data_IF_450673996440
#
_entry.id   IF_450673996440
#
_cell.length_a   1.000
_cell.length_b   1.000
_cell.length_c   1.000
_cell.angle_alpha   90.00
_cell.angle_beta   90.00
_cell.angle_gamma   90.00
#
_symmetry.space_group_name_H-M   'P 1'
#
loop_
_entity.id
_entity.type
_entity.pdbx_description
1 polymer ?
#
# COMPACT_ATOMS: atom_id res chain seq x y z
N UNK A 1 39.46 32.74 35.48
CA UNK A 1 39.76 32.28 34.18
C UNK A 1 39.37 30.95 34.07
N UNK A 2 39.14 30.12 34.84
CA UNK A 2 38.96 28.73 35.29
C UNK A 2 37.63 28.58 34.94
N UNK A 3 36.23 29.51 35.95
CA UNK A 3 35.01 29.21 35.62
C UNK A 3 34.61 29.68 34.33
N UNK A 4 34.75 30.44 33.26
CA UNK A 4 34.49 31.10 32.08
C UNK A 4 34.59 29.82 31.29
N UNK A 5 35.51 28.85 31.49
CA UNK A 5 36.27 27.67 30.45
C UNK A 5 34.85 26.92 30.93
N UNK A 6 34.96 26.51 31.96
CA UNK A 6 33.66 25.19 32.44
C UNK A 6 32.33 26.13 32.15
N UNK A 7 31.62 27.13 32.01
CA UNK A 7 30.49 27.29 31.65
C UNK A 7 30.54 27.41 29.75
N UNK A 8 31.85 27.68 29.33
CA UNK A 8 31.65 27.49 28.08
C UNK A 8 31.63 26.12 27.02
N UNK A 9 32.16 25.25 28.28
CA UNK A 9 32.34 23.89 27.89
C UNK A 9 30.57 23.09 27.79
N UNK A 10 30.13 23.51 29.22
CA UNK A 10 28.55 23.21 29.53
C UNK A 10 27.62 23.58 28.21
N UNK A 11 27.70 25.04 27.92
CA UNK A 11 27.02 25.82 26.60
C UNK A 11 27.31 25.05 26.02
N UNK A 12 28.45 24.44 25.17
CA UNK A 12 28.03 23.71 23.87
C UNK A 12 28.07 21.98 24.27
N UNK A 13 28.32 21.53 25.61
CA UNK A 13 27.78 19.71 25.74
C UNK A 13 26.01 20.15 25.54
N UNK A 14 25.43 21.45 26.42
CA UNK A 14 23.87 21.64 26.13
C UNK A 14 23.55 21.81 24.45
N UNK A 15 24.39 22.60 23.75
CA UNK A 15 24.36 22.59 22.40
C UNK A 15 24.23 21.47 21.46
N UNK A 16 24.89 20.75 21.52
CA UNK A 16 25.28 19.23 21.00
C UNK A 16 24.20 18.18 21.32
N UNK A 17 23.89 18.20 22.46
CA UNK A 17 22.92 17.22 23.34
C UNK A 17 21.47 18.33 22.68
N UNK A 18 21.10 18.91 22.32
CA UNK A 18 20.35 19.73 21.61
C UNK A 18 19.79 19.39 20.20
N UNK A 19 21.05 19.41 19.60
CA UNK A 19 21.54 19.21 18.27
C UNK A 19 21.09 17.70 18.22
N UNK A 20 21.73 16.79 18.82
CA UNK A 20 21.61 15.14 18.82
C UNK A 20 19.98 14.69 18.84
N UNK A 21 19.25 15.99 19.90
CA UNK A 21 17.69 15.31 20.32
C UNK A 21 17.32 15.67 19.06
N UNK A 22 17.09 16.86 18.38
CA UNK A 22 16.44 17.52 17.13
C UNK A 22 16.56 16.76 16.01
N UNK A 23 18.07 16.38 15.77
CA UNK A 23 17.99 15.55 14.91
C UNK A 23 17.88 13.78 15.04
N UNK A 24 17.60 13.32 15.71
CA UNK A 24 16.75 12.25 15.85
C UNK A 24 15.57 12.06 15.85
N UNK A 25 14.96 13.45 16.22
CA UNK A 25 13.27 13.65 16.47
C UNK A 25 12.87 13.84 14.95
N UNK A 26 14.03 14.73 14.40
CA UNK A 26 13.62 14.90 12.66
C UNK A 26 14.01 13.59 12.18
N UNK A 27 14.52 12.84 12.43
CA UNK A 27 14.60 11.65 11.63
C UNK A 27 13.87 10.57 11.99
N UNK A 28 13.26 10.32 12.53
CA UNK A 28 12.07 9.82 13.35
C UNK A 28 10.62 10.14 12.86
N UNK A 29 10.72 11.58 12.35
CA UNK A 29 9.60 11.95 11.70
C UNK A 29 9.39 11.62 10.34
N UNK A 30 10.34 12.02 9.59
CA UNK A 30 10.83 11.59 7.95
C UNK A 30 10.68 9.89 8.14
N UNK A 31 10.81 9.22 8.73
CA UNK A 31 11.50 7.72 8.51
C UNK A 31 9.56 7.68 8.78
N UNK A 32 8.93 8.03 9.63
CA UNK A 32 7.50 7.77 9.97
C UNK A 32 6.75 8.32 8.87
N UNK A 33 6.44 9.52 8.37
CA UNK A 33 6.31 10.22 7.16
C UNK A 33 6.62 9.21 5.52
N UNK A 34 7.35 8.55 5.83
CA UNK A 34 7.55 8.21 4.20
C UNK A 34 6.83 6.61 4.58
N UNK A 35 7.51 5.72 5.49
CA UNK A 35 6.81 4.78 5.61
C UNK A 35 5.48 4.68 5.38
N UNK A 36 4.27 5.50 6.22
CA UNK A 36 3.48 5.95 6.13
C UNK A 36 2.53 5.66 4.82
N UNK A 37 3.41 6.82 3.81
CA UNK A 37 3.31 7.01 2.58
C UNK A 37 3.47 5.73 1.60
N UNK A 38 4.23 5.57 1.79
CA UNK A 38 4.67 4.13 0.87
C UNK A 38 4.22 2.97 1.24
N UNK A 39 3.67 2.69 2.65
CA UNK A 39 2.59 1.76 2.76
C UNK A 39 0.99 1.50 2.43
N UNK A 40 0.68 2.94 2.74
CA UNK A 40 -0.26 3.81 1.70
C UNK A 40 -0.62 3.43 0.43
N UNK A 41 0.54 3.50 -0.50
CA UNK A 41 0.54 3.69 -1.91
C UNK A 41 0.45 2.40 -2.55
N UNK A 42 1.53 1.59 -1.84
CA UNK A 42 1.32 -0.12 -1.86
C UNK A 42 -0.41 -1.05 -1.62
N UNK A 43 -0.56 -0.29 -0.82
CA UNK A 43 -1.59 -1.01 0.03
C UNK A 43 -2.60 -0.48 -1.22
N UNK A 44 -3.00 0.57 -1.66
CA UNK A 44 -3.94 0.95 -2.48
C UNK A 44 -3.97 0.21 -4.17
N UNK A 45 -2.57 0.41 -4.16
CA UNK A 45 -2.66 -0.29 -5.97
C UNK A 45 -2.86 -1.50 -5.99
N UNK A 46 -2.10 -2.50 -4.67
CA UNK A 46 -2.85 -4.31 -4.54
C UNK A 46 -4.07 -3.67 -4.10
N UNK A 47 -4.91 -3.77 -3.51
CA UNK A 47 -6.22 -3.42 -2.98
C UNK A 47 -7.09 -3.16 -4.54
N UNK A 48 -6.43 -2.09 -5.24
CA UNK A 48 -7.23 -1.86 -6.92
C UNK A 48 -7.15 -3.22 -7.79
N UNK A 49 -5.86 -3.95 -7.54
CA UNK A 49 -5.75 -4.68 -8.72
C UNK A 49 -6.30 -5.62 -8.20
N UNK A 50 -6.30 -5.91 -6.86
CA UNK A 50 -6.80 -7.36 -6.39
C UNK A 50 -8.57 -7.00 -6.95
N UNK A 51 -9.38 -5.84 -6.03
CA UNK A 51 -10.69 -5.85 -6.24
C UNK A 51 -11.50 -6.04 -7.44
N UNK A 52 -10.08 -5.31 -8.92
CA UNK A 52 -10.58 -5.44 -10.26
C UNK A 52 -10.23 -6.99 -10.76
N UNK A 53 -9.51 -7.37 -10.16
CA UNK A 53 -9.30 -9.07 -10.62
C UNK A 53 -10.65 -9.67 -10.38
N UNK A 54 -10.73 -9.87 -9.00
CA UNK A 54 -11.74 -10.38 -8.44
C UNK A 54 -13.51 -9.84 -8.92
N UNK A 55 -13.98 -8.77 -8.56
CA UNK A 55 -14.91 -8.36 -9.49
C UNK A 55 -14.72 -8.83 -11.00
N UNK A 56 -14.01 -8.54 -11.69
CA UNK A 56 -13.97 -8.89 -13.20
C UNK A 56 -14.25 -10.63 -13.54
N UNK A 57 -13.69 -11.32 -12.34
CA UNK A 57 -14.22 -12.47 -12.39
C UNK A 57 -15.82 -12.87 -11.86
N UNK A 58 -15.77 -12.44 -11.10
CA UNK A 58 -17.28 -12.26 -10.25
C UNK A 58 -18.14 -12.18 -11.55
N UNK A 59 -18.04 -10.59 -11.85
CA UNK A 59 -19.00 -10.46 -13.29
C UNK A 59 -19.00 -10.86 -14.28
N UNK A 60 -18.03 -11.67 -14.84
CA UNK A 60 -18.08 -12.84 -16.01
C UNK A 60 -18.20 -13.84 -15.46
N UNK A 61 -18.83 -14.70 -14.18
CA UNK A 61 -19.10 -15.84 -13.63
C UNK A 61 -20.86 -15.86 -13.58
N UNK A 62 -21.15 -14.54 -12.99
CA UNK A 62 -22.66 -13.80 -12.82
C UNK A 62 -23.27 -13.89 -14.28
N UNK A 63 -22.49 -13.55 -15.27
CA UNK A 63 -23.20 -12.98 -16.96
C UNK A 63 -23.39 -14.39 -17.23
N UNK A 64 -22.29 -15.34 -17.40
CA UNK A 64 -22.56 -16.85 -17.33
C UNK A 64 -23.50 -17.25 -16.80
N UNK A 65 -23.45 -17.34 -15.62
CA UNK A 65 -24.55 -17.88 -15.04
C UNK A 65 -26.33 -17.55 -15.87
N UNK A 66 -26.20 -16.27 -15.92
CA UNK A 66 -27.64 -15.92 -16.33
C UNK A 66 -27.41 -16.27 -17.82
N UNK A 67 -26.49 -16.45 -18.58
CA UNK A 67 -26.77 -16.92 -20.10
C UNK A 67 -26.95 -18.71 -20.18
N UNK A 68 -26.22 -19.13 -19.18
CA UNK A 68 -27.11 -20.81 -18.52
C UNK A 68 -28.25 -21.00 -18.33
N UNK A 69 -28.67 -19.92 -17.62
CA UNK A 69 -29.94 -20.00 -17.11
C UNK A 69 -31.00 -19.98 -18.23
N UNK A 70 -30.57 -19.19 -19.21
CA UNK A 70 -31.43 -18.79 -20.14
C UNK A 70 -31.83 -19.94 -21.49
N UNK A 71 -30.88 -20.98 -21.31
CA UNK A 71 -30.43 -21.97 -22.24
C UNK A 71 -29.63 -22.33 -23.04
N UNK A 72 -28.57 -21.34 -22.88
CA UNK A 72 -27.40 -21.98 -23.69
C UNK A 72 -26.79 -22.80 -23.20
N UNK A 73 -26.09 -23.31 -24.39
CA UNK A 73 -24.86 -24.47 -23.58
C UNK A 73 -23.71 -23.62 -23.47
N UNK A 74 -22.75 -24.66 -22.53
CA UNK A 74 -21.42 -24.05 -21.92
C UNK A 74 -20.72 -23.66 -22.75
N UNK A 75 -20.62 -23.98 -23.93
CA UNK A 75 -19.51 -23.94 -25.33
C UNK A 75 -19.72 -22.36 -25.65
N UNK A 76 -20.94 -22.18 -25.65
CA UNK A 76 -21.17 -21.03 -26.48
C UNK A 76 -21.30 -19.99 -25.49
N UNK A 77 -21.80 -20.15 -24.25
CA UNK A 77 -21.40 -19.12 -23.43
C UNK A 77 -19.82 -18.79 -23.15
N UNK A 78 -18.67 -19.73 -23.18
CA UNK A 78 -17.59 -19.54 -22.97
C UNK A 78 -17.25 -19.00 -24.17
N UNK A 79 -17.62 -19.58 -25.24
CA UNK A 79 -16.97 -18.60 -26.28
C UNK A 79 -17.78 -17.05 -26.16
N UNK A 80 -18.53 -16.77 -26.05
CA UNK A 80 -19.28 -15.11 -25.61
C UNK A 80 -19.17 -14.57 -25.11
N UNK A 81 -18.59 -14.95 -24.35
CA UNK A 81 -17.59 -14.38 -23.32
C UNK A 81 -15.95 -14.48 -22.99
N UNK A 82 -15.54 -14.76 -23.97
CA UNK A 82 -14.04 -14.98 -24.25
C UNK A 82 -13.71 -15.94 -23.19
N UNK A 83 -14.39 -16.87 -22.34
CA UNK A 83 -13.65 -17.57 -20.98
C UNK A 83 -12.59 -18.87 -21.65
N UNK A 84 -11.87 -19.11 -21.64
CA UNK A 84 -11.39 -20.47 -21.60
C UNK A 84 -12.01 -21.64 -21.05
N UNK A 85 -11.84 -22.44 -21.78
CA UNK A 85 -12.53 -24.03 -21.98
C UNK A 85 -12.58 -24.70 -20.47
N UNK A 86 -11.48 -24.19 -19.79
CA UNK A 86 -11.49 -24.88 -17.88
C UNK A 86 -11.73 -23.77 -17.15
N UNK A 87 -12.53 -22.73 -17.34
CA UNK A 87 -13.28 -21.85 -16.85
C UNK A 87 -14.33 -22.48 -16.55
N UNK A 88 -14.43 -21.86 -14.45
CA UNK A 88 -14.99 -22.90 -13.69
C UNK A 88 -16.39 -21.47 -13.12
N UNK A 89 -17.50 -21.86 -13.92
CA UNK A 89 -19.00 -21.31 -13.80
C UNK A 89 -19.29 -21.36 -13.01
#
# INVERSE_FOLDING_TARGET
MIEFRLKAQRDEATRLARARREGIADGLEKGRAEGRAEGRAEGKAEGKAEGKAEGKTEGLREAARRLLDSGMDRETVLSTLGLPPDFVL
#
